data_IF_606368744758
#
_entry.id   IF_606368744758
#
_cell.length_a   1.000
_cell.length_b   1.000
_cell.length_c   1.000
_cell.angle_alpha   90.00
_cell.angle_beta   90.00
_cell.angle_gamma   90.00
#
_symmetry.space_group_name_H-M   'P 1'
#
loop_
_entity.id
_entity.type
_entity.pdbx_description
1 polymer ?
#
# COMPACT_ATOMS: atom_id res chain seq x y z
N UNK A 1 35.40 49.00 46.39
CA UNK A 1 34.18 48.59 45.69
C UNK A 1 33.92 47.49 44.51
N UNK A 2 33.80 46.51 45.33
CA UNK A 2 33.37 45.50 43.93
C UNK A 2 32.28 45.23 43.99
N UNK A 3 31.34 45.52 43.12
CA UNK A 3 29.86 45.65 43.05
C UNK A 3 29.49 43.77 41.99
N UNK A 4 29.03 42.81 43.05
CA UNK A 4 28.66 41.56 42.23
C UNK A 4 27.61 41.48 41.06
N UNK A 5 27.39 40.97 40.20
CA UNK A 5 26.22 41.19 39.68
C UNK A 5 25.55 39.90 39.68
N UNK A 6 24.61 39.19 39.99
CA UNK A 6 23.72 38.46 40.15
C UNK A 6 22.80 38.24 39.06
N UNK A 7 22.94 37.31 38.77
CA UNK A 7 22.16 36.72 37.11
C UNK A 7 21.13 36.63 37.94
N UNK A 8 19.41 37.14 36.95
CA UNK A 8 18.40 36.95 37.25
C UNK A 8 18.06 35.22 36.72
N UNK A 9 17.32 34.56 37.00
CA UNK A 9 16.78 33.56 36.49
C UNK A 9 15.65 33.79 35.29
N UNK A 10 15.34 33.35 34.44
CA UNK A 10 14.31 33.53 33.52
C UNK A 10 12.30 33.31 34.09
N UNK A 11 11.39 33.54 34.06
CA UNK A 11 10.12 33.19 34.35
C UNK A 11 9.31 32.12 33.88
N UNK A 12 8.41 30.87 34.55
CA UNK A 12 8.26 29.84 33.84
C UNK A 12 7.04 30.58 33.27
N UNK A 13 6.96 29.83 32.06
CA UNK A 13 5.36 29.69 31.34
C UNK A 13 5.18 30.13 30.35
N UNK A 14 6.36 29.75 28.93
CA UNK A 14 5.57 29.74 27.57
C UNK A 14 5.18 28.37 27.15
N UNK A 15 4.74 27.48 26.77
CA UNK A 15 4.85 26.64 26.21
C UNK A 15 5.58 26.90 24.01
N UNK A 16 6.53 26.07 24.14
CA UNK A 16 7.12 26.52 23.15
C UNK A 16 5.92 26.00 21.91
N UNK A 17 6.20 26.45 21.04
CA UNK A 17 4.95 26.06 19.70
C UNK A 17 5.29 24.82 19.87
N UNK A 18 4.19 24.28 19.71
CA UNK A 18 3.92 22.68 19.44
C UNK A 18 3.94 22.86 18.00
N UNK A 19 5.17 22.07 17.82
CA UNK A 19 5.22 21.54 16.46
C UNK A 19 4.00 20.73 16.15
N UNK A 20 3.28 20.74 15.12
CA UNK A 20 2.35 19.87 13.93
C UNK A 20 3.16 18.16 14.64
N UNK A 21 2.27 17.37 14.56
CA UNK A 21 2.77 16.12 14.83
C UNK A 21 3.37 15.74 13.14
N UNK A 22 4.47 15.57 12.88
CA UNK A 22 5.33 15.24 11.82
C UNK A 22 4.19 14.49 11.11
N UNK A 23 3.79 14.64 9.90
CA UNK A 23 3.06 13.72 9.26
C UNK A 23 4.01 12.20 9.06
N UNK A 24 3.00 11.49 9.86
CA UNK A 24 3.78 10.14 9.92
C UNK A 24 4.34 9.21 8.38
N UNK A 25 5.79 9.69 8.64
CA UNK A 25 6.56 9.60 7.10
C UNK A 25 6.37 8.15 6.92
N UNK A 26 5.54 7.50 5.77
CA UNK A 26 5.26 6.59 4.82
C UNK A 26 6.24 5.66 5.71
N UNK A 27 6.20 4.75 6.08
CA UNK A 27 7.13 3.57 7.08
C UNK A 27 7.06 2.72 5.98
N UNK A 28 8.56 3.03 5.57
CA UNK A 28 9.26 1.81 4.39
C UNK A 28 9.35 1.03 4.98
N UNK A 29 8.19 -0.26 4.82
CA UNK A 29 8.91 -1.24 5.36
C UNK A 29 9.33 -2.17 4.72
N UNK A 30 10.29 -2.88 5.31
CA UNK A 30 10.98 -4.07 5.11
C UNK A 30 10.18 -5.64 4.74
N UNK A 31 9.20 -5.72 4.32
CA UNK A 31 8.84 -6.88 3.88
C UNK A 31 9.19 -7.86 2.98
N UNK A 32 9.56 -9.23 3.22
CA UNK A 32 10.08 -9.83 2.19
C UNK A 32 9.63 -10.48 1.02
N UNK A 33 9.57 -9.93 -0.48
CA UNK A 33 8.93 -10.37 -2.02
C UNK A 33 8.32 -11.77 -1.62
N UNK A 34 7.21 -12.00 -1.77
CA UNK A 34 6.98 -13.76 -1.84
C UNK A 34 7.56 -14.22 -2.90
N UNK A 35 7.89 -15.08 -2.20
CA UNK A 35 8.53 -16.64 -3.32
C UNK A 35 7.33 -17.42 -3.84
N UNK A 36 8.03 -18.80 -4.21
CA UNK A 36 6.86 -19.82 -4.68
C UNK A 36 6.76 -20.49 -3.06
N UNK A 37 5.47 -20.69 -2.95
CA UNK A 37 4.92 -21.54 -1.90
C UNK A 37 4.33 -20.49 -0.77
N UNK A 38 4.74 -19.19 -0.66
CA UNK A 38 4.30 -18.39 0.20
C UNK A 38 3.11 -17.95 0.62
N UNK A 39 2.06 -18.54 -0.27
CA UNK A 39 0.37 -17.68 -0.45
C UNK A 39 0.58 -16.63 0.00
N UNK A 40 1.28 -15.78 0.06
CA UNK A 40 0.87 -14.42 0.04
C UNK A 40 1.28 -13.52 -1.28
N UNK A 41 0.37 -12.15 -1.87
CA UNK A 41 1.36 -11.41 -2.65
C UNK A 41 1.52 -9.97 -1.72
N UNK A 42 2.34 -9.27 -2.07
CA UNK A 42 2.25 -7.89 -1.72
C UNK A 42 2.18 -6.79 -2.40
N UNK A 43 1.33 -5.52 -2.08
CA UNK A 43 0.94 -4.94 -2.96
C UNK A 43 1.90 -3.56 -2.04
N UNK A 44 2.80 -2.72 -3.33
CA UNK A 44 3.10 -1.81 -2.98
C UNK A 44 2.72 -0.40 -3.42
N UNK A 45 1.67 0.43 -2.49
CA UNK A 45 0.71 1.34 -3.09
C UNK A 45 1.47 2.71 -3.36
N UNK A 46 2.42 2.78 -2.97
CA UNK A 46 3.43 3.98 -4.04
C UNK A 46 3.99 3.73 -5.12
N UNK A 47 4.56 2.51 -5.39
CA UNK A 47 5.10 1.75 -6.37
C UNK A 47 4.01 1.42 -7.62
N UNK A 48 2.49 1.27 -7.06
CA UNK A 48 1.19 0.95 -7.77
C UNK A 48 1.81 -0.28 -8.56
N UNK A 49 1.90 -1.18 -7.60
CA UNK A 49 2.40 -2.77 -8.11
C UNK A 49 2.32 -3.74 -6.79
N UNK A 50 1.88 -4.98 -7.48
CA UNK A 50 1.59 -6.43 -6.90
C UNK A 50 2.65 -7.34 -7.16
N UNK A 51 3.13 -7.42 -6.42
CA UNK A 51 4.21 -8.72 -6.31
C UNK A 51 3.75 -10.29 -5.85
N UNK A 52 3.61 -10.88 -6.58
CA UNK A 52 2.99 -12.13 -6.65
C UNK A 52 4.02 -13.76 -6.41
N UNK A 53 3.44 -14.19 -5.51
CA UNK A 53 4.77 -15.45 -5.42
C UNK A 53 5.26 -16.20 -6.52
N UNK A 54 4.82 -16.24 -7.51
CA UNK A 54 5.08 -16.69 -9.32
C UNK A 54 6.35 -15.91 -9.53
N UNK A 55 6.49 -14.56 -8.51
CA UNK A 55 7.31 -14.02 -9.13
C UNK A 55 7.14 -12.85 -10.55
N UNK A 56 5.80 -13.03 -11.05
CA UNK A 56 5.24 -11.96 -11.90
C UNK A 56 4.79 -10.47 -11.25
N UNK A 57 4.66 -9.52 -11.87
CA UNK A 57 4.29 -8.22 -11.22
C UNK A 57 2.77 -7.55 -12.14
N UNK A 58 1.94 -7.47 -11.18
CA UNK A 58 0.66 -6.44 -11.65
C UNK A 58 1.00 -5.33 -11.41
N UNK A 59 -0.02 -4.76 -11.91
CA UNK A 59 -0.25 -3.16 -11.99
C UNK A 59 -1.32 -3.50 -11.27
N UNK A 60 -1.38 -2.60 -10.18
CA UNK A 60 -2.66 -2.33 -9.35
C UNK A 60 -2.74 -0.68 -9.18
N UNK A 61 -4.08 -0.20 -8.28
CA UNK A 61 -4.04 1.18 -7.72
C UNK A 61 -5.14 0.91 -6.37
N UNK A 62 -5.18 2.09 -5.93
CA UNK A 62 -5.82 2.54 -4.50
C UNK A 62 -6.58 3.77 -4.55
N UNK A 63 -7.55 4.21 -3.74
CA UNK A 63 -7.96 5.50 -3.85
C UNK A 63 -8.56 6.55 -4.91
N UNK A 64 -9.39 7.39 -4.84
CA UNK A 64 -9.79 7.99 -5.94
C UNK A 64 -8.97 9.77 -6.03
N UNK A 65 -9.09 10.41 -7.08
CA UNK A 65 -8.88 11.68 -7.27
C UNK A 65 -7.63 12.29 -6.57
N UNK A 66 -7.44 13.16 -5.34
CA UNK A 66 -5.86 13.45 -4.79
C UNK A 66 -5.69 12.39 -3.53
N UNK A 67 -6.51 10.81 -3.64
CA UNK A 67 -6.24 9.75 -2.58
C UNK A 67 -5.47 8.98 -3.56
N UNK A 68 -5.68 9.10 -4.99
CA UNK A 68 -5.05 8.21 -5.96
C UNK A 68 -3.71 7.73 -5.39
N UNK A 69 -3.76 6.58 -5.04
CA UNK A 69 -1.98 6.08 -4.26
C UNK A 69 -1.35 6.88 -3.68
N UNK A 70 -2.06 7.53 -2.71
CA UNK A 70 -1.41 8.50 -1.61
C UNK A 70 -1.78 8.06 -0.17
N UNK A 71 -0.52 7.78 -0.11
CA UNK A 71 -0.43 7.00 1.34
C UNK A 71 -0.97 8.12 2.38
N UNK A 72 -0.91 9.59 2.33
CA UNK A 72 -1.27 10.71 3.53
C UNK A 72 -2.86 11.06 3.67
N UNK A 73 -3.70 10.07 2.79
CA UNK A 73 -4.73 10.10 2.65
C UNK A 73 -5.26 8.58 3.08
N UNK A 74 -4.55 7.73 3.36
CA UNK A 74 -5.07 6.40 4.13
C UNK A 74 -6.20 6.39 5.48
N UNK A 75 -6.34 7.58 5.75
CA UNK A 75 -7.25 7.63 6.82
C UNK A 75 -8.54 8.14 6.07
N UNK A 76 -8.80 8.79 5.12
CA UNK A 76 -9.65 9.21 4.30
C UNK A 76 -10.41 7.83 3.82
N UNK A 77 -11.89 7.97 4.52
CA UNK A 77 -12.55 7.03 3.69
C UNK A 77 -13.39 7.78 2.44
N UNK A 78 -13.28 6.73 1.71
CA UNK A 78 -14.24 6.46 0.85
C UNK A 78 -12.95 7.58 -0.89
N UNK A 79 -12.05 7.73 -0.30
CA UNK A 79 -10.68 8.95 -0.95
C UNK A 79 -9.69 8.43 -1.11
N UNK A 80 -9.08 7.46 0.45
CA UNK A 80 -7.71 7.13 0.89
C UNK A 80 -7.43 6.09 0.07
N UNK A 81 -6.09 5.39 -0.38
CA UNK A 81 -6.24 4.12 -0.74
C UNK A 81 -6.18 3.09 0.42
N UNK A 82 -6.28 2.10 0.07
CA UNK A 82 -6.01 0.82 1.18
C UNK A 82 -5.13 0.73 2.48
N UNK A 83 -5.64 0.78 3.82
CA UNK A 83 -4.84 1.05 4.62
C UNK A 83 -3.40 0.10 4.78
N UNK A 84 -2.19 -0.31 5.22
CA UNK A 84 -1.55 -0.88 5.42
C UNK A 84 -1.27 -2.05 6.08
N UNK A 85 -1.32 -3.10 5.90
CA UNK A 85 -2.17 -4.33 6.75
C UNK A 85 -1.44 -5.51 6.02
N UNK A 86 -1.82 -6.66 6.38
CA UNK A 86 -1.93 -7.71 6.33
C UNK A 86 -3.11 -7.95 5.84
N UNK A 87 -3.80 -8.66 4.64
CA UNK A 87 -5.43 -9.00 4.82
C UNK A 87 -5.63 -10.37 4.37
N UNK A 88 -6.34 -11.08 4.82
CA UNK A 88 -6.87 -12.56 4.30
C UNK A 88 -7.82 -12.37 3.21
N UNK A 89 -7.92 -12.99 1.86
CA UNK A 89 -8.89 -12.83 0.70
C UNK A 89 -9.32 -13.83 0.78
N UNK A 90 -10.94 -13.20 0.61
CA UNK A 90 -12.01 -14.39 0.60
C UNK A 90 -12.80 -13.92 -0.55
N UNK A 91 -13.44 -15.38 -1.56
CA UNK A 91 -14.02 -15.15 -2.59
C UNK A 91 -15.62 -14.42 -1.99
N UNK A 92 -15.87 -13.43 -2.63
CA UNK A 92 -17.43 -12.79 -2.32
C UNK A 92 -18.55 -13.59 -3.70
N UNK A 93 -19.04 -13.86 -2.52
CA UNK A 93 -20.54 -14.90 -2.91
C UNK A 93 -21.44 -14.46 -3.92
N UNK A 94 -21.66 -13.25 -4.24
CA UNK A 94 -22.52 -12.35 -5.40
C UNK A 94 -21.22 -11.36 -5.64
N UNK A 95 -21.18 -10.88 -7.10
CA UNK A 95 -20.66 -10.27 -8.11
C UNK A 95 -20.67 -9.00 -7.55
N UNK A 96 -19.29 -7.73 -7.73
CA UNK A 96 -19.50 -6.91 -7.61
C UNK A 96 -19.60 -5.58 -8.63
N UNK A 97 -20.23 -5.23 -9.17
CA UNK A 97 -20.64 -4.39 -10.63
C UNK A 97 -20.79 -5.09 -11.61
N UNK A 98 -20.80 -6.44 -11.59
CA UNK A 98 -20.65 -7.59 -12.61
C UNK A 98 -19.44 -8.29 -12.70
N UNK A 99 -17.95 -7.78 -11.71
CA UNK A 99 -16.66 -8.67 -11.76
C UNK A 99 -17.00 -9.62 -10.69
N UNK A 100 -16.24 -10.64 -10.60
CA UNK A 100 -15.84 -11.31 -9.72
C UNK A 100 -14.67 -10.51 -8.61
N UNK A 101 -14.82 -10.50 -7.34
CA UNK A 101 -14.58 -9.41 -6.35
C UNK A 101 -14.01 -10.78 -5.52
N UNK A 102 -12.68 -10.47 -4.73
CA UNK A 102 -11.91 -10.83 -3.15
C UNK A 102 -12.40 -9.93 -2.24
N UNK A 103 -12.68 -10.67 -1.08
CA UNK A 103 -13.28 -9.59 -0.21
C UNK A 103 -11.98 -9.46 0.82
N UNK A 104 -11.38 -8.31 1.49
CA UNK A 104 -10.25 -8.59 2.19
C UNK A 104 -10.48 -8.17 3.62
N UNK A 105 -10.31 -9.40 4.46
CA UNK A 105 -10.14 -9.27 5.72
C UNK A 105 -8.97 -8.73 6.68
N UNK A 106 -8.41 -7.62 7.24
CA UNK A 106 -7.20 -7.43 8.09
C UNK A 106 -6.69 -7.95 9.03
N UNK A 107 -5.71 -8.74 9.41
CA UNK A 107 -5.49 -10.02 9.80
C UNK A 107 -4.36 -9.10 11.25
N UNK A 108 -3.77 -8.35 10.85
CA UNK A 108 -2.95 -7.73 11.96
C UNK A 108 -3.34 -6.12 12.70
N UNK A 109 -2.80 -6.02 14.06
CA UNK A 109 -3.18 -4.73 14.57
C UNK A 109 -2.43 -3.46 13.96
N UNK A 110 -3.05 -3.19 12.67
CA UNK A 110 -2.75 -2.20 11.83
C UNK A 110 -4.03 -1.28 12.53
N UNK A 111 -3.68 0.07 12.21
CA UNK A 111 -5.10 1.09 11.93
C UNK A 111 -5.90 0.91 10.64
N UNK A 112 -6.96 0.49 10.97
CA UNK A 112 -8.04 0.66 10.01
C UNK A 112 -8.34 2.05 9.34
N UNK A 113 -8.67 2.94 10.86
CA UNK A 113 -9.02 4.14 10.55
C UNK A 113 -10.89 3.98 10.90
N UNK A 114 -11.11 3.50 10.71
CA UNK A 114 -12.59 3.03 11.14
C UNK A 114 -13.53 2.82 9.64
N UNK A 115 -12.35 2.15 8.91
CA UNK A 115 -13.30 1.50 7.23
C UNK A 115 -12.71 0.32 7.18
N UNK A 116 -13.56 -0.18 6.63
CA UNK A 116 -13.83 -1.97 6.19
C UNK A 116 -14.39 -1.62 4.62
N UNK A 117 -14.71 -3.25 4.53
CA UNK A 117 -15.35 -3.53 2.97
C UNK A 117 -14.15 -3.29 2.02
N UNK A 118 -13.37 -3.60 1.86
CA UNK A 118 -12.23 -3.17 0.94
C UNK A 118 -12.26 -5.00 0.12
N UNK A 119 -11.72 -3.95 -1.03
CA UNK A 119 -11.73 -5.75 -2.02
C UNK A 119 -11.00 -5.70 -3.04
N UNK A 120 -10.48 -6.36 -3.58
CA UNK A 120 -9.69 -6.47 -4.98
C UNK A 120 -10.59 -6.92 -6.40
N UNK A 121 -10.40 -6.25 -6.95
CA UNK A 121 -11.47 -6.30 -8.31
C UNK A 121 -11.11 -5.55 -9.53
N UNK A 122 -10.97 -5.79 -10.64
CA UNK A 122 -10.26 -5.12 -12.03
C UNK A 122 -10.87 -3.60 -12.00
N UNK A 123 -10.12 -2.62 -12.88
CA UNK A 123 -10.56 -1.19 -13.13
C UNK A 123 -12.16 -1.20 -13.43
N UNK A 124 -12.87 -0.34 -12.36
CA UNK A 124 -14.36 -0.35 -12.48
C UNK A 124 -14.56 1.10 -12.82
N UNK A 125 -13.71 1.60 -12.65
CA UNK A 125 -13.78 3.47 -11.93
C UNK A 125 -12.77 4.08 -13.50
N UNK A 126 -13.25 4.43 -14.04
CA UNK A 126 -12.04 4.62 -15.44
C UNK A 126 -10.95 3.85 -15.74
N UNK A 127 -10.16 4.41 -16.72
CA UNK A 127 -8.95 3.50 -17.10
C UNK A 127 -8.03 3.57 -16.21
N UNK A 128 -7.94 4.77 -15.46
CA UNK A 128 -6.76 4.90 -14.34
C UNK A 128 -6.85 3.95 -13.06
N UNK A 129 -7.57 3.51 -13.03
CA UNK A 129 -8.03 2.49 -11.78
C UNK A 129 -8.04 3.03 -10.05
N UNK A 130 -8.86 4.15 -10.68
CA UNK A 130 -9.51 4.84 -9.72
C UNK A 130 -10.70 4.05 -8.77
N UNK A 131 -10.95 3.98 -7.14
CA UNK A 131 -11.60 3.04 -6.34
C UNK A 131 -11.94 4.18 -5.23
N UNK A 132 -12.47 3.34 -4.83
CA UNK A 132 -12.86 4.08 -3.00
C UNK A 132 -12.11 3.52 -1.81
N UNK A 133 -11.22 3.08 -2.49
CA UNK A 133 -10.02 2.61 -1.41
C UNK A 133 -10.03 0.96 -1.78
N UNK A 134 -10.89 0.54 -2.54
CA UNK A 134 -10.43 -0.93 -2.90
C UNK A 134 -9.33 -1.10 -3.45
N UNK A 135 -8.21 -1.82 -4.11
CA UNK A 135 -7.41 -2.10 -4.80
C UNK A 135 -7.59 -3.19 -5.66
N UNK A 136 -7.45 -2.06 -7.10
CA UNK A 136 -8.33 -2.23 -8.31
C UNK A 136 -6.94 -2.74 -9.11
N UNK A 137 -7.15 -3.70 -10.38
CA UNK A 137 -6.22 -4.32 -10.86
C UNK A 137 -6.62 -3.72 -12.31
N UNK A 138 -4.95 -3.68 -13.29
CA UNK A 138 -5.38 -3.75 -14.92
C UNK A 138 -5.44 -5.49 -15.12
N UNK A 139 -5.01 -6.00 -14.72
CA UNK A 139 -4.37 -7.49 -15.20
C UNK A 139 -5.29 -8.60 -13.79
N UNK A 140 -6.52 -8.35 -13.28
CA UNK A 140 -7.28 -8.79 -12.21
C UNK A 140 -7.39 -10.25 -12.35
N UNK A 141 -7.87 -10.94 -14.05
CA UNK A 141 -7.76 -12.19 -13.79
C UNK A 141 -6.57 -12.89 -13.76
N UNK A 142 -5.95 -12.23 -13.64
CA UNK A 142 -4.82 -13.22 -13.52
C UNK A 142 -4.34 -13.01 -11.69
N UNK A 143 -4.64 -12.33 -11.33
CA UNK A 143 -4.70 -12.46 -9.39
C UNK A 143 -5.92 -13.40 -9.28
N UNK A 144 -7.03 -13.12 -9.67
CA UNK A 144 -8.57 -14.14 -9.73
C UNK A 144 -7.95 -15.64 -9.65
N UNK A 145 -7.42 -15.82 -10.69
CA UNK A 145 -6.28 -16.91 -11.00
C UNK A 145 -5.79 -17.66 -10.19
N UNK A 146 -4.68 -16.59 -9.47
CA UNK A 146 -3.74 -17.35 -8.70
C UNK A 146 -4.56 -17.80 -7.21
N UNK A 147 -5.57 -16.88 -6.80
CA UNK A 147 -6.10 -16.72 -5.76
C UNK A 147 -6.80 -18.45 -6.03
N UNK A 148 -7.57 -18.28 -7.17
CA UNK A 148 -8.69 -19.96 -7.24
C UNK A 148 -7.36 -20.82 -7.41
N UNK A 149 -6.23 -21.15 -7.56
CA UNK A 149 -5.62 -21.93 -7.31
C UNK A 149 -4.53 -22.26 -5.93
N UNK A 150 -5.31 -21.11 -5.16
CA UNK A 150 -4.34 -20.84 -3.78
C UNK A 150 -3.19 -20.93 -4.03
N UNK A 151 -2.54 -20.14 -4.44
CA UNK A 151 -1.25 -19.38 -4.71
C UNK A 151 -1.76 -18.80 -4.10
N UNK A 152 -2.28 -17.52 -4.09
CA UNK A 152 -2.43 -16.48 -3.17
C UNK A 152 -3.45 -16.38 -2.37
N UNK A 153 -3.71 -16.28 -1.12
CA UNK A 153 -4.53 -16.37 0.04
C UNK A 153 -4.56 -14.88 0.65
N UNK A 154 -3.84 -14.27 0.85
CA UNK A 154 -3.45 -13.14 1.81
C UNK A 154 -2.78 -12.28 0.86
N UNK A 155 -2.85 -11.27 1.24
CA UNK A 155 -2.31 -9.41 0.87
C UNK A 155 -1.72 -8.92 1.51
N UNK A 156 -0.29 -8.89 1.53
CA UNK A 156 0.22 -7.72 2.56
C UNK A 156 0.41 -6.10 1.82
N UNK A 157 -0.39 -5.19 2.47
CA UNK A 157 -0.23 -3.52 1.63
C UNK A 157 0.57 -3.00 2.44
N UNK A 158 1.64 -1.98 2.06
CA UNK A 158 2.93 -1.54 2.34
C UNK A 158 2.66 -0.03 1.75
N UNK A 159 2.71 0.71 2.24
CA UNK A 159 3.47 1.91 1.66
C UNK A 159 4.04 2.60 0.75
N UNK A 160 5.24 1.80 1.30
CA UNK A 160 6.24 1.83 0.18
C UNK A 160 6.76 0.88 0.86
N UNK A 161 8.18 -0.19 -0.23
CA UNK A 161 8.80 -0.87 -0.17
C UNK A 161 10.31 -0.60 0.01
N UNK A 162 10.94 -0.96 0.79
CA UNK A 162 12.38 -0.79 1.16
C UNK A 162 13.00 -1.06 -0.89
N UNK A 163 13.33 -2.17 -0.35
CA UNK A 163 13.81 -2.49 -1.72
C UNK A 163 12.79 -2.82 -3.08
N UNK A 164 12.20 -2.15 -3.39
CA UNK A 164 11.46 -2.54 -4.53
C UNK A 164 12.46 -3.19 -5.96
N UNK A 165 12.26 -4.40 -6.58
CA UNK A 165 12.71 -4.96 -7.83
C UNK A 165 12.64 -3.55 -8.68
N UNK A 166 14.21 -3.11 -9.15
CA UNK A 166 14.79 -2.39 -10.41
C UNK A 166 13.17 -2.93 -11.61
N UNK A 167 13.01 -1.65 -12.11
CA UNK A 167 11.78 -1.48 -13.08
C UNK A 167 12.66 -2.27 -14.12
N UNK A 168 12.23 -3.51 -15.30
CA UNK A 168 12.57 -3.75 -15.79
C UNK A 168 13.22 -2.78 -17.22
N UNK A 169 14.81 -2.51 -17.22
CA UNK A 169 14.83 -1.04 -18.03
C UNK A 169 15.45 -2.21 -19.42
N UNK A 170 14.72 -1.28 -20.76
CA UNK A 170 14.69 -2.55 -21.49
C UNK A 170 16.40 -2.14 -22.13
N UNK A 171 16.94 -1.43 -22.12
CA UNK A 171 18.34 -0.92 -22.61
C UNK A 171 19.07 -2.47 -21.94
N UNK A 172 18.89 -2.28 -20.70
CA UNK A 172 19.75 -3.81 -19.66
C UNK A 172 19.22 -4.80 -20.37
N UNK A 173 18.31 -5.08 -20.73
CA UNK A 173 18.09 -6.61 -21.34
C UNK A 173 18.78 -6.98 -22.78
N UNK A 174 18.62 -5.53 -23.54
CA UNK A 174 19.38 -5.42 -24.73
C UNK A 174 20.78 -6.00 -24.81
N UNK A 175 21.94 -4.99 -23.20
CA UNK A 175 23.25 -5.52 -23.45
C UNK A 175 23.08 -6.94 -22.69
N UNK A 176 22.52 -6.89 -22.06
CA UNK A 176 22.25 -8.45 -21.20
C UNK A 176 22.54 -10.00 -22.37
N UNK A 177 22.93 -9.53 -23.28
CA UNK A 177 22.42 -10.52 -24.55
C UNK A 177 23.44 -12.54 -24.27
N UNK A 178 22.30 -12.95 -24.66
CA UNK A 178 22.49 -14.03 -24.43
C UNK A 178 21.56 -15.20 -25.57
N UNK A 179 22.77 -14.91 -26.67
CA UNK A 179 22.49 -15.41 -27.78
C UNK A 179 21.97 -17.35 -27.38
N UNK A 180 20.97 -17.85 -27.89
CA UNK A 180 21.10 -19.28 -28.07
C UNK A 180 21.56 -19.46 -29.41
#
# INVERSE_FOLDING_TARGET
MGGEQLASLPPPGQPGPTEPPAASRPEVTDVPLPGPGDKYAVYDIKGGKVYMPSGEKLEAHSGYGEGFDNIAYVNKRMIGPTPPNTYTLTMRERLFHGVEALRMKPTADAKMFGRDGFLTHSYLMGERGDSNGCISFKEYDKFLAAYKRGEVTRIIVVAQLANPPEPENPLLAWLSGKPK
#
